data_IF_089766710122
#
_entry.id   IF_089766710122
#
_cell.length_a   1.000
_cell.length_b   1.000
_cell.length_c   1.000
_cell.angle_alpha   90.00
_cell.angle_beta   90.00
_cell.angle_gamma   90.00
#
_symmetry.space_group_name_H-M   'P 1'
#
loop_
_entity.id
_entity.type
_entity.pdbx_description
1 polymer ?
#
# COMPACT_ATOMS: atom_id res chain seq x y z
N UNK A 1 26.84 15.04 -10.07
CA UNK A 1 25.77 13.78 -9.68
C UNK A 1 24.49 13.91 -9.45
N UNK A 2 23.55 13.89 -10.01
CA UNK A 2 22.05 13.97 -9.27
C UNK A 2 21.74 13.52 -8.24
N UNK A 3 21.26 14.11 -7.41
CA UNK A 3 20.64 13.22 -6.37
C UNK A 3 19.56 12.24 -6.37
N UNK A 4 20.22 11.07 -6.12
CA UNK A 4 19.06 10.14 -6.19
C UNK A 4 17.53 10.27 -5.37
N UNK A 5 16.70 9.95 -6.17
CA UNK A 5 15.01 10.26 -6.53
C UNK A 5 14.40 9.33 -4.89
N UNK A 6 13.78 9.69 -3.95
CA UNK A 6 13.65 9.19 -2.93
C UNK A 6 12.07 9.62 -3.17
N UNK A 7 11.43 8.12 -3.98
CA UNK A 7 9.79 8.26 -3.82
C UNK A 7 9.39 8.24 -2.88
N UNK A 8 8.49 8.69 -2.37
CA UNK A 8 7.16 9.05 -1.22
C UNK A 8 6.10 7.62 -1.52
N UNK A 9 5.45 7.53 -0.11
CA UNK A 9 4.24 7.48 -0.37
C UNK A 9 3.30 8.19 -0.91
N UNK A 10 2.36 7.50 -1.51
CA UNK A 10 1.04 8.72 -1.87
C UNK A 10 0.36 9.31 -0.63
N UNK A 11 -0.08 8.82 0.48
CA UNK A 11 -0.72 9.19 1.69
C UNK A 11 0.21 8.55 2.95
N UNK A 12 0.25 9.43 3.62
CA UNK A 12 1.17 9.38 4.99
C UNK A 12 -0.28 8.84 6.11
N UNK A 13 0.43 8.40 6.99
CA UNK A 13 -0.28 8.11 8.29
C UNK A 13 -0.80 9.89 8.54
N UNK A 14 -0.13 10.70 9.23
CA UNK A 14 -0.62 11.96 9.52
C UNK A 14 -2.01 12.74 8.32
N UNK A 15 -1.51 12.37 7.06
CA UNK A 15 -2.85 12.36 6.43
C UNK A 15 -4.12 12.23 6.52
N UNK A 16 -4.22 10.76 6.86
CA UNK A 16 -5.12 9.87 7.63
C UNK A 16 -5.69 10.19 8.83
N UNK A 17 -4.74 10.40 9.90
CA UNK A 17 -5.25 11.25 10.87
C UNK A 17 -5.80 12.58 10.78
N UNK A 18 -5.41 13.67 9.70
CA UNK A 18 -5.89 14.60 9.88
C UNK A 18 -7.14 14.70 9.07
N UNK A 19 -7.19 13.57 8.53
CA UNK A 19 -8.64 13.55 7.49
C UNK A 19 -9.49 12.84 8.61
N UNK A 20 -9.24 12.29 9.51
CA UNK A 20 -10.18 11.29 10.85
C UNK A 20 -10.73 12.44 11.56
N UNK A 21 -9.35 13.01 12.00
CA UNK A 21 -9.90 14.27 13.34
C UNK A 21 -10.93 15.06 12.60
N UNK A 22 -10.83 15.86 11.05
CA UNK A 22 -12.16 16.70 10.48
C UNK A 22 -13.38 15.92 10.40
N UNK A 23 -13.46 14.38 9.91
CA UNK A 23 -14.75 13.81 9.87
C UNK A 23 -15.36 13.33 11.02
N UNK A 24 -14.35 13.16 12.04
CA UNK A 24 -15.11 12.92 13.45
C UNK A 24 -15.86 14.59 14.03
N UNK A 25 -15.01 15.60 13.65
CA UNK A 25 -15.85 16.55 13.89
C UNK A 25 -16.90 16.87 12.53
N UNK A 26 -16.97 16.35 12.01
CA UNK A 26 -18.59 16.84 11.19
C UNK A 26 -19.67 15.63 11.05
N UNK A 27 -19.05 14.73 11.89
CA UNK A 27 -20.27 13.26 12.35
C UNK A 27 -20.40 14.03 13.16
N UNK A 28 -20.20 14.72 14.47
CA UNK A 28 -20.35 14.97 15.62
C UNK A 28 -21.00 16.43 15.63
N UNK A 29 -21.38 16.98 14.26
CA UNK A 29 -21.97 18.03 13.81
C UNK A 29 -23.36 17.77 12.99
N UNK A 30 -23.09 16.63 12.64
CA UNK A 30 -24.37 15.65 12.19
C UNK A 30 -24.55 16.39 10.80
N UNK A 31 -23.18 16.66 10.12
CA UNK A 31 -22.93 17.13 8.84
C UNK A 31 -22.64 15.79 7.77
N UNK A 32 -22.35 14.77 8.29
CA UNK A 32 -22.08 13.32 7.54
C UNK A 32 -23.53 12.65 7.86
N UNK A 33 -24.12 12.07 7.16
CA UNK A 33 -25.23 10.71 7.91
C UNK A 33 -24.68 9.26 7.34
N UNK A 34 -25.36 8.50 7.61
CA UNK A 34 -24.90 7.03 7.74
C UNK A 34 -24.63 6.50 6.02
N UNK A 35 -25.31 7.00 5.21
CA UNK A 35 -24.75 6.30 3.84
C UNK A 35 -23.71 6.95 3.27
N UNK A 36 -23.59 8.08 3.77
CA UNK A 36 -21.92 8.81 3.47
C UNK A 36 -21.00 8.08 4.60
N UNK A 37 -21.31 7.83 5.29
CA UNK A 37 -20.19 7.02 6.20
C UNK A 37 -20.11 5.47 5.53
N UNK A 38 -20.96 4.88 4.79
CA UNK A 38 -20.80 3.60 4.53
C UNK A 38 -20.00 4.06 3.47
N UNK A 39 -20.48 5.01 2.33
CA UNK A 39 -19.34 5.18 1.28
C UNK A 39 -18.00 5.56 1.09
N UNK A 40 -17.96 5.83 2.26
CA UNK A 40 -16.06 6.55 2.86
C UNK A 40 -15.64 5.41 3.31
N UNK A 41 -16.44 4.28 4.16
CA UNK A 41 -15.92 2.58 4.29
C UNK A 41 -15.74 2.00 2.84
N UNK A 42 -16.29 1.88 2.09
CA UNK A 42 -15.94 1.33 0.30
C UNK A 42 -14.83 2.24 0.07
N UNK A 43 -14.17 3.67 0.28
CA UNK A 43 -13.18 3.96 -0.41
C UNK A 43 -12.10 3.68 0.27
N UNK A 44 -12.10 3.56 1.48
CA UNK A 44 -10.80 3.25 2.38
C UNK A 44 -10.21 1.74 1.96
N UNK A 45 -11.28 1.02 2.27
CA UNK A 45 -11.60 -0.77 2.01
C UNK A 45 -10.56 -0.72 0.51
N UNK A 46 -10.90 -0.02 -0.60
CA UNK A 46 -10.11 0.41 -2.08
C UNK A 46 -9.09 0.75 -2.03
N UNK A 47 -8.46 1.82 -0.95
CA UNK A 47 -7.79 2.63 -0.66
C UNK A 47 -6.54 1.45 -0.10
N UNK A 48 -7.04 1.09 0.87
CA UNK A 48 -6.26 -0.14 1.27
C UNK A 48 -6.06 -1.26 0.90
N UNK A 49 -6.79 -1.66 -0.23
CA UNK A 49 -5.83 -2.72 -1.30
C UNK A 49 -5.29 -2.50 -2.44
N UNK A 50 -5.19 -1.08 -2.89
CA UNK A 50 -3.97 -0.55 -3.50
C UNK A 50 -2.66 0.35 -3.02
N UNK A 51 -2.53 0.16 -1.68
CA UNK A 51 -1.79 0.59 -0.95
C UNK A 51 -0.82 -0.88 -0.21
N UNK A 52 -1.68 -1.90 -0.51
CA UNK A 52 -1.20 -3.73 -0.43
C UNK A 52 -0.74 -3.89 -1.52
N UNK A 53 -1.46 -3.33 -2.87
CA UNK A 53 -0.89 -3.84 -4.06
C UNK A 53 0.53 -3.23 -4.49
N UNK A 54 0.94 -2.05 -4.31
CA UNK A 54 1.83 -0.85 -4.00
C UNK A 54 3.14 -1.34 -3.09
N UNK A 55 2.95 -1.88 -2.05
CA UNK A 55 3.20 -2.37 -0.86
C UNK A 55 4.26 -3.57 -1.68
N UNK A 56 3.31 -4.54 -2.40
CA UNK A 56 4.19 -5.54 -2.73
C UNK A 56 5.29 -5.70 -3.51
N UNK A 57 4.59 -4.59 -4.82
CA UNK A 57 5.41 -3.90 -6.07
C UNK A 57 6.62 -3.40 -5.57
N UNK A 58 6.55 -2.07 -4.16
CA UNK A 58 7.63 -2.18 -3.55
C UNK A 58 8.89 -3.16 -2.98
N UNK A 59 8.45 -3.99 -2.79
CA UNK A 59 8.85 -5.49 -1.88
C UNK A 59 9.59 -5.82 -3.48
N UNK A 60 8.95 -6.57 -4.68
CA UNK A 60 9.55 -6.92 -5.64
C UNK A 60 10.62 -6.24 -6.12
N UNK A 61 10.12 -5.19 -6.55
CA UNK A 61 11.51 -3.76 -7.09
C UNK A 61 12.43 -3.93 -5.88
N UNK A 62 12.88 -3.56 -4.58
CA UNK A 62 13.65 -3.47 -3.81
C UNK A 62 14.36 -5.12 -3.80
N UNK A 63 13.92 -5.74 -4.12
CA UNK A 63 14.51 -7.23 -4.23
C UNK A 63 15.21 -7.59 -5.29
N UNK A 64 14.56 -6.64 -6.65
CA UNK A 64 15.13 -6.56 -7.67
C UNK A 64 16.47 -5.35 -7.90
N UNK A 65 16.87 -4.88 -6.88
CA UNK A 65 17.68 -3.70 -6.68
C UNK A 65 18.67 -4.18 -5.85
N UNK A 66 18.61 -5.39 -5.01
CA UNK A 66 19.32 -6.39 -4.24
C UNK A 66 19.58 -6.35 -3.08
N UNK A 67 18.24 -5.66 -2.50
CA UNK A 67 18.26 -5.54 -1.24
C UNK A 67 17.51 -7.05 -0.36
N UNK A 68 18.74 -7.14 0.53
CA UNK A 68 18.44 -8.44 1.61
C UNK A 68 17.07 -8.74 1.87
N UNK A 69 16.29 -9.95 2.48
CA UNK A 69 15.47 -10.15 2.93
C UNK A 69 15.60 -9.39 4.73
N UNK A 70 16.80 -9.71 5.09
CA UNK A 70 17.41 -9.04 6.22
C UNK A 70 17.25 -7.54 6.48
N UNK A 71 17.12 -6.79 5.25
CA UNK A 71 16.88 -5.14 5.50
C UNK A 71 15.58 -4.97 4.69
N UNK A 72 14.55 -5.94 4.58
CA UNK A 72 13.54 -5.74 3.93
C UNK A 72 12.62 -6.23 5.64
N UNK A 73 13.14 -7.00 6.57
CA UNK A 73 12.33 -7.48 7.61
C UNK A 73 12.09 -6.68 8.75
N UNK A 74 12.68 -5.29 8.91
CA UNK A 74 12.01 -3.87 9.89
C UNK A 74 10.86 -3.70 9.70
N UNK A 75 10.63 -3.41 7.92
CA UNK A 75 9.51 -3.23 7.53
C UNK A 75 8.07 -3.98 7.80
N UNK A 76 8.30 -4.88 8.18
CA UNK A 76 6.93 -6.11 8.64
C UNK A 76 7.22 -5.96 10.01
N UNK A 77 7.59 -5.61 10.11
CA UNK A 77 7.62 -5.86 12.67
C UNK A 77 9.02 -6.03 12.96
N UNK A 78 8.65 -7.38 13.84
CA UNK A 78 9.66 -7.71 14.61
C UNK A 78 10.88 -8.46 13.82
N UNK A 79 11.32 -8.15 13.16
CA UNK A 79 12.59 -8.42 12.02
C UNK A 79 12.74 -9.93 11.64
N UNK A 80 11.32 -10.57 11.79
CA UNK A 80 11.38 -11.84 11.12
C UNK A 80 11.65 -12.02 9.46
N UNK A 81 12.26 -12.38 9.06
CA UNK A 81 12.69 -12.73 7.78
C UNK A 81 11.68 -13.67 6.96
N UNK A 82 11.08 -14.47 7.80
CA UNK A 82 9.94 -15.17 7.74
C UNK A 82 9.11 -14.21 6.73
N UNK A 83 8.53 -13.15 7.32
CA UNK A 83 7.46 -12.75 6.56
C UNK A 83 7.61 -11.78 5.34
N UNK A 84 8.57 -11.22 5.07
CA UNK A 84 8.82 -10.81 3.86
C UNK A 84 8.91 -12.12 2.66
N UNK A 85 9.64 -13.12 3.70
CA UNK A 85 9.82 -14.29 2.18
C UNK A 85 8.62 -14.97 2.17
N UNK A 86 8.13 -15.35 2.76
CA UNK A 86 6.35 -15.84 2.78
C UNK A 86 5.69 -14.98 1.78
N UNK A 87 5.92 -13.50 2.32
CA UNK A 87 4.90 -12.89 0.94
C UNK A 87 5.80 -12.92 -0.53
N UNK A 88 6.88 -12.65 -0.40
CA UNK A 88 7.57 -12.74 -1.74
C UNK A 88 7.12 -13.99 -2.46
N UNK A 89 7.09 -15.29 -2.10
CA UNK A 89 6.84 -16.53 -2.46
C UNK A 89 5.63 -16.77 -2.91
N UNK A 90 4.64 -15.96 -2.11
CA UNK A 90 3.03 -16.05 -2.80
C UNK A 90 3.36 -14.87 -3.93
N UNK A 91 3.84 -13.48 -4.04
CA UNK A 91 4.16 -13.09 -4.79
C UNK A 91 4.42 -13.16 -6.41
N UNK A 92 5.60 -14.37 -5.73
CA UNK A 92 6.51 -15.00 -7.73
C UNK A 92 5.51 -15.64 -8.07
N UNK A 93 4.22 -16.21 -7.08
CA UNK A 93 3.11 -17.43 -8.02
C UNK A 93 2.54 -16.85 -8.99
N UNK A 94 2.54 -15.37 -9.04
CA UNK A 94 1.21 -14.19 -10.02
C UNK A 94 2.19 -13.61 -10.66
N UNK A 95 3.95 -12.66 -10.03
CA UNK A 95 4.71 -11.97 -11.18
C UNK A 95 6.15 -12.20 -10.63
N UNK A 96 6.67 -12.66 -11.69
CA UNK A 96 8.52 -12.76 -11.39
C UNK A 96 8.78 -11.35 -11.00
N UNK A 97 8.26 -10.06 -11.67
CA UNK A 97 8.84 -9.17 -11.21
C UNK A 97 8.05 -8.03 -11.03
N UNK A 98 8.57 -6.72 -10.82
CA UNK A 98 7.98 -5.55 -10.33
C UNK A 98 6.74 -4.99 -11.73
N UNK A 99 7.43 -5.15 -13.09
CA UNK A 99 6.89 -4.37 -14.33
C UNK A 99 5.64 -5.33 -14.04
N UNK A 100 5.63 -6.80 -14.58
CA UNK A 100 4.61 -8.14 -14.21
C UNK A 100 3.54 -7.35 -13.18
N UNK A 101 3.97 -7.37 -11.98
CA UNK A 101 3.14 -6.75 -10.95
C UNK A 101 2.62 -5.50 -11.41
N UNK A 102 3.15 -4.52 -12.03
CA UNK A 102 2.03 -3.78 -12.31
C UNK A 102 1.26 -3.57 -13.77
N UNK A 103 1.65 -4.50 -14.40
CA UNK A 103 1.18 -4.38 -15.34
C UNK A 103 -0.34 -5.61 -15.13
N UNK A 104 -0.63 -6.41 -14.05
CA UNK A 104 -1.50 -7.15 -13.35
C UNK A 104 -2.43 -5.76 -12.90
N UNK A 105 -1.83 -5.23 -12.67
CA UNK A 105 -2.46 -4.58 -11.38
C UNK A 105 -3.39 -3.15 -12.26
N UNK A 106 -3.06 -3.08 -13.64
CA UNK A 106 -3.03 -2.00 -14.60
C UNK A 106 -4.57 -2.85 -15.30
N UNK A 107 -4.33 -3.77 -15.79
CA UNK A 107 -5.56 -4.78 -15.88
C UNK A 107 -6.51 -5.12 -15.41
N UNK A 108 -6.32 -5.21 -13.77
CA UNK A 108 -7.56 -5.04 -12.75
C UNK A 108 -8.01 -3.90 -12.66
N UNK A 109 -7.66 -2.89 -12.86
CA UNK A 109 -7.82 -1.59 -12.39
C UNK A 109 -8.66 -1.34 -13.87
N UNK A 110 -8.50 -1.79 -14.96
CA UNK A 110 -8.85 -1.82 -16.28
C UNK A 110 -10.32 -2.31 -16.22
N UNK A 111 -10.56 -3.30 -15.31
CA UNK A 111 -12.19 -4.53 -15.21
C UNK A 111 -11.69 -5.94 -16.49
N UNK A 112 -10.54 -5.86 -16.51
CA UNK A 112 -10.08 -6.81 -18.03
C UNK A 112 -9.64 -8.20 -16.87
#
# INVERSE_FOLDING_TARGET
MPEPLRPRAPITEADVLAWLEETARAVQAGRVDADGLIAVLGELRRASAACADASDWALLAAREQGASLRQIAPVFGKGYVRAPAARLEKLHRQALDSQQWLEILRRRAEGV
#
